data_IF_849060951032
#
_entry.id   IF_849060951032
#
_cell.length_a   1.000
_cell.length_b   1.000
_cell.length_c   1.000
_cell.angle_alpha   90.00
_cell.angle_beta   90.00
_cell.angle_gamma   90.00
#
_symmetry.space_group_name_H-M   'P 1'
#
loop_
_entity.id
_entity.type
_entity.pdbx_description
1 polymer ?
#
# COMPACT_ATOMS: atom_id res chain seq x y z
N UNK A 1 4.77 -22.98 9.22
CA UNK A 1 5.64 -21.29 8.57
C UNK A 1 7.17 -21.43 8.98
N UNK A 2 7.96 -21.61 10.08
CA UNK A 2 8.96 -21.55 9.68
C UNK A 2 9.55 -22.54 9.01
N UNK A 3 9.46 -23.70 8.34
CA UNK A 3 9.57 -24.37 7.87
C UNK A 3 9.94 -24.22 6.07
N UNK A 4 8.26 -23.68 5.74
CA UNK A 4 8.35 -23.09 4.39
C UNK A 4 9.14 -21.86 4.17
N UNK A 5 9.23 -21.17 5.59
CA UNK A 5 10.07 -19.91 5.45
C UNK A 5 11.79 -19.99 4.93
N UNK A 6 12.12 -21.35 5.93
CA UNK A 6 13.52 -22.02 5.69
C UNK A 6 13.58 -22.72 4.28
N UNK A 7 12.81 -23.57 3.39
CA UNK A 7 12.20 -23.65 2.38
C UNK A 7 12.78 -22.89 1.68
N UNK A 8 12.01 -21.36 1.39
CA UNK A 8 11.94 -20.52 0.57
C UNK A 8 13.59 -19.56 0.59
N UNK A 9 13.97 -19.57 1.90
CA UNK A 9 15.14 -18.79 2.16
C UNK A 9 16.34 -20.18 1.78
N UNK A 10 16.33 -21.09 1.55
CA UNK A 10 17.61 -22.31 1.24
C UNK A 10 17.53 -22.50 0.03
N UNK A 11 16.26 -22.89 -0.70
CA UNK A 11 16.35 -22.75 -2.29
C UNK A 11 17.56 -22.02 -3.10
N UNK A 12 18.56 -21.95 -2.64
CA UNK A 12 20.27 -21.55 -2.93
C UNK A 12 20.41 -21.76 -4.12
N UNK A 13 19.70 -22.06 -5.07
CA UNK A 13 20.14 -22.59 -6.10
C UNK A 13 19.04 -22.12 -7.99
N UNK A 14 18.29 -21.36 -7.41
CA UNK A 14 16.97 -22.01 -8.73
C UNK A 14 16.71 -20.86 -9.67
N UNK A 15 18.04 -21.70 -10.87
CA UNK A 15 18.41 -21.60 -12.07
C UNK A 15 19.36 -20.23 -12.14
N UNK A 16 20.56 -21.15 -13.40
CA UNK A 16 21.14 -20.17 -13.48
C UNK A 16 20.67 -18.88 -14.71
N UNK A 17 19.50 -18.57 -14.06
CA UNK A 17 18.49 -17.04 -14.94
C UNK A 17 17.25 -16.35 -14.08
N UNK A 18 17.87 -15.55 -13.61
CA UNK A 18 16.87 -14.38 -12.86
C UNK A 18 15.95 -14.45 -13.67
N UNK A 19 14.66 -14.35 -13.11
CA UNK A 19 13.10 -14.12 -13.86
C UNK A 19 13.18 -13.02 -14.17
N UNK A 20 12.43 -13.04 -15.17
CA UNK A 20 12.63 -11.49 -16.13
C UNK A 20 11.98 -10.34 -15.10
N UNK A 21 10.60 -10.64 -14.52
CA UNK A 21 10.11 -9.76 -13.29
C UNK A 21 11.19 -8.99 -12.93
N UNK A 22 11.91 -9.73 -12.18
CA UNK A 22 13.18 -9.32 -11.05
C UNK A 22 13.65 -7.68 -11.68
N UNK A 23 13.99 -7.82 -13.17
CA UNK A 23 14.39 -6.95 -13.47
C UNK A 23 13.99 -5.56 -13.96
N UNK A 24 12.59 -5.87 -13.84
CA UNK A 24 11.75 -4.92 -13.29
C UNK A 24 11.59 -3.84 -12.32
N UNK A 25 11.46 -4.71 -11.76
CA UNK A 25 11.42 -4.50 -10.17
C UNK A 25 12.84 -3.97 -9.42
N UNK A 26 13.68 -4.15 -9.82
CA UNK A 26 15.28 -4.00 -9.85
C UNK A 26 15.56 -2.49 -10.00
N UNK A 27 15.01 -2.29 -11.52
CA UNK A 27 15.09 -1.18 -12.18
C UNK A 27 14.01 0.10 -11.47
N UNK A 28 13.28 0.33 -10.50
CA UNK A 28 12.16 0.73 -9.80
C UNK A 28 12.76 0.82 -8.24
N UNK A 29 13.15 -0.31 -7.70
CA UNK A 29 14.12 -0.35 -6.61
C UNK A 29 15.55 -0.26 -6.75
N UNK A 30 15.79 0.73 -5.23
CA UNK A 30 16.90 0.33 -4.93
C UNK A 30 18.00 0.64 -3.61
N UNK A 31 18.88 -0.33 -3.00
CA UNK A 31 18.90 -0.37 -1.88
C UNK A 31 18.80 1.26 -1.14
N UNK A 32 18.93 0.96 0.25
CA UNK A 32 18.37 2.18 1.24
C UNK A 32 19.84 2.20 1.64
N UNK A 33 20.33 3.57 1.24
CA UNK A 33 21.77 4.06 1.10
C UNK A 33 21.39 5.38 1.17
N UNK A 34 22.50 6.34 1.93
CA UNK A 34 22.10 7.86 1.80
C UNK A 34 21.99 8.70 0.79
N UNK A 35 22.84 8.74 -0.55
CA UNK A 35 22.43 9.04 -1.25
C UNK A 35 21.09 8.20 -2.18
N UNK A 36 20.88 7.47 -2.21
CA UNK A 36 19.11 6.94 -2.32
C UNK A 36 18.17 7.61 -1.75
N UNK A 37 18.06 7.66 -0.81
CA UNK A 37 17.54 8.51 0.20
C UNK A 37 17.32 9.74 0.04
N UNK A 38 18.62 10.74 -0.11
CA UNK A 38 18.69 12.40 -0.53
C UNK A 38 17.59 11.87 -1.77
N UNK A 39 17.98 11.34 -2.60
CA UNK A 39 17.21 11.24 -4.46
C UNK A 39 16.25 11.18 -4.33
N UNK A 40 15.95 10.21 -3.11
CA UNK A 40 14.60 10.08 -3.28
C UNK A 40 13.26 11.11 -2.89
N UNK A 41 14.03 11.47 -1.54
CA UNK A 41 13.31 12.84 -0.73
C UNK A 41 13.51 14.15 -1.52
N UNK A 42 14.23 14.70 -2.63
CA UNK A 42 14.16 15.58 -3.02
C UNK A 42 13.84 15.48 -4.50
N UNK A 43 13.41 14.08 -4.65
CA UNK A 43 12.43 13.95 -6.35
C UNK A 43 10.98 14.12 -5.36
N UNK A 44 10.82 14.05 -4.29
CA UNK A 44 9.18 14.18 -3.37
C UNK A 44 8.93 15.28 -3.38
N UNK A 45 9.68 16.38 -2.79
CA UNK A 45 10.07 17.62 -2.55
C UNK A 45 10.18 18.54 -4.00
N UNK A 46 10.69 18.16 -4.51
CA UNK A 46 10.48 18.32 -6.70
C UNK A 46 8.55 18.63 -6.92
N UNK A 47 8.43 17.74 -6.51
CA UNK A 47 7.01 17.26 -7.25
C UNK A 47 5.93 18.18 -6.53
N UNK A 48 6.14 18.10 -4.77
CA UNK A 48 5.15 18.87 -4.16
C UNK A 48 5.59 20.89 -4.17
N UNK A 49 6.74 20.63 -4.27
CA UNK A 49 7.30 22.56 -4.11
C UNK A 49 7.09 23.01 -5.92
N UNK A 50 7.53 22.26 -6.69
CA UNK A 50 7.24 22.52 -8.32
C UNK A 50 6.09 22.08 -9.01
N UNK A 51 5.98 20.82 -8.89
CA UNK A 51 4.99 20.60 -9.62
C UNK A 51 3.63 20.97 -9.40
N UNK A 52 3.37 21.01 -7.75
CA UNK A 52 1.95 21.62 -7.02
C UNK A 52 1.02 20.05 -7.06
N UNK A 53 1.97 18.98 -6.91
CA UNK A 53 1.73 17.92 -6.63
C UNK A 53 0.20 17.91 -5.40
N UNK A 54 -1.15 17.51 -5.41
CA UNK A 54 -2.25 17.40 -4.63
C UNK A 54 -2.59 15.79 -4.92
N UNK A 55 -3.10 16.10 -3.54
CA UNK A 55 -4.03 14.78 -3.06
C UNK A 55 -5.36 15.13 -3.10
N UNK A 56 -6.01 14.13 -4.06
CA UNK A 56 -7.30 14.14 -4.45
C UNK A 56 -8.04 12.86 -4.47
N UNK A 57 -8.85 12.11 -4.48
CA UNK A 57 -9.63 11.24 -4.49
C UNK A 57 -10.74 11.25 -6.02
N UNK A 58 -10.99 10.37 -6.37
CA UNK A 58 -12.30 9.97 -7.14
C UNK A 58 -13.03 8.72 -7.29
N UNK A 59 -14.47 8.97 -6.84
CA UNK A 59 -15.02 8.29 -6.45
C UNK A 59 -15.99 7.31 -7.83
N UNK A 60 -16.08 6.49 -8.07
CA UNK A 60 -16.70 5.72 -8.97
C UNK A 60 -17.93 5.23 -8.36
N UNK A 61 -18.77 5.18 -8.79
CA UNK A 61 -19.83 4.69 -8.34
C UNK A 61 -20.16 2.81 -9.02
N UNK A 62 -20.90 1.89 -8.29
CA UNK A 62 -20.77 0.81 -8.76
C UNK A 62 -21.29 0.44 -10.06
N UNK A 63 -21.87 1.25 -10.59
CA UNK A 63 -22.89 0.47 -12.10
C UNK A 63 -21.83 1.51 -13.34
N UNK A 64 -20.94 2.31 -12.56
CA UNK A 64 -19.66 3.00 -13.47
C UNK A 64 -18.91 1.63 -12.89
N UNK A 65 -18.19 1.33 -12.81
CA UNK A 65 -17.20 0.31 -11.94
C UNK A 65 -17.99 -1.07 -12.95
N UNK A 66 -19.36 -1.12 -13.19
CA UNK A 66 -19.89 -2.57 -13.32
C UNK A 66 -19.65 -2.41 -14.76
N UNK A 67 -20.15 -1.46 -15.36
CA UNK A 67 -19.97 -1.00 -16.91
C UNK A 67 -18.40 -1.32 -17.93
N UNK A 68 -18.08 -0.69 -17.11
CA UNK A 68 -16.28 -0.13 -17.70
C UNK A 68 -15.66 -1.78 -17.24
N UNK A 69 -15.69 -2.38 -16.27
CA UNK A 69 -14.95 -3.57 -15.97
C UNK A 69 -16.38 -4.77 -16.88
N UNK A 70 -16.89 -4.46 -17.14
CA UNK A 70 -17.73 -5.68 -18.21
C UNK A 70 -17.25 -5.49 -19.83
N UNK A 71 -17.67 -4.04 -19.86
CA UNK A 71 -17.11 -3.86 -21.41
C UNK A 71 -15.69 -4.06 -21.21
N UNK A 72 -14.59 -4.44 -20.86
CA UNK A 72 -12.99 -4.71 -21.39
C UNK A 72 -13.18 -6.25 -20.58
N UNK A 73 -14.15 -6.62 -20.15
CA UNK A 73 -13.91 -8.42 -19.81
C UNK A 73 -14.37 -8.72 -21.23
N UNK A 74 -15.62 -8.43 -21.56
CA UNK A 74 -15.64 -8.92 -23.01
C UNK A 74 -14.81 -8.88 -24.03
N UNK A 75 -13.97 -7.74 -24.20
CA UNK A 75 -12.92 -7.50 -25.09
C UNK A 75 -11.84 -8.42 -24.78
N UNK A 76 -11.32 -9.00 -23.68
CA UNK A 76 -10.26 -9.12 -23.14
C UNK A 76 -10.49 -11.06 -23.17
N UNK A 77 -12.00 -11.48 -23.23
CA UNK A 77 -12.84 -12.76 -23.10
C UNK A 77 -12.70 -13.25 -25.15
N UNK A 78 -13.16 -11.48 -26.32
CA UNK A 78 -12.84 -12.35 -27.41
C UNK A 78 -11.64 -12.06 -27.86
N UNK A 79 -10.31 -11.33 -27.26
CA UNK A 79 -8.79 -11.10 -27.49
C UNK A 79 -8.35 -13.12 -27.05
N UNK A 80 -9.06 -13.72 -26.30
CA UNK A 80 -8.74 -14.91 -25.70
C UNK A 80 -7.52 -14.65 -24.68
N UNK A 81 -7.32 -13.60 -24.63
CA UNK A 81 -5.78 -12.70 -23.62
C UNK A 81 -5.72 -12.93 -21.71
N UNK A 82 -7.10 -14.36 -21.80
CA UNK A 82 -6.94 -14.64 -20.32
C UNK A 82 -8.16 -13.80 -19.81
N UNK A 83 -7.69 -13.70 -18.14
CA UNK A 83 -8.76 -12.70 -17.24
C UNK A 83 -7.84 -11.77 -16.88
N UNK A 84 -8.58 -10.85 -16.16
CA UNK A 84 -8.40 -9.47 -15.54
C UNK A 84 -9.23 -9.48 -14.39
N UNK A 85 -8.73 -9.04 -13.69
CA UNK A 85 -9.60 -8.44 -12.23
C UNK A 85 -10.32 -7.08 -12.40
N UNK A 86 -11.08 -6.78 -11.66
CA UNK A 86 -11.81 -4.93 -11.59
C UNK A 86 -10.56 -4.14 -11.00
N UNK A 87 -9.39 -4.65 -10.19
CA UNK A 87 -8.40 -4.20 -9.93
C UNK A 87 -7.76 -3.68 -11.29
N UNK A 88 -7.13 -4.51 -11.77
CA UNK A 88 -6.30 -4.15 -13.32
C UNK A 88 -7.14 -3.45 -14.00
N UNK A 89 -8.59 -3.36 -14.14
CA UNK A 89 -8.85 -2.67 -15.02
C UNK A 89 -9.07 -0.90 -14.41
N UNK A 90 -8.91 -1.30 -13.15
CA UNK A 90 -9.34 0.46 -12.55
C UNK A 90 -8.06 0.98 -12.30
N UNK A 91 -6.94 0.48 -12.45
CA UNK A 91 -5.25 0.84 -12.19
C UNK A 91 -5.19 1.23 -13.81
N UNK A 92 -5.82 0.19 -14.98
CA UNK A 92 -5.38 0.93 -16.60
C UNK A 92 -5.98 1.96 -16.78
N UNK A 93 -7.28 2.48 -16.02
CA UNK A 93 -8.10 3.16 -16.61
C UNK A 93 -7.58 4.42 -16.09
N UNK A 94 -7.59 4.46 -14.82
CA UNK A 94 -7.14 5.69 -14.18
C UNK A 94 -5.21 6.45 -14.79
N UNK A 95 -4.43 5.31 -14.56
CA UNK A 95 -3.38 5.98 -15.74
C UNK A 95 -3.63 6.22 -17.00
N UNK A 96 -4.34 6.02 -17.41
CA UNK A 96 -4.88 6.38 -19.24
C UNK A 96 -5.27 7.81 -18.90
N UNK A 97 -6.36 7.63 -17.73
CA UNK A 97 -6.79 9.07 -17.68
C UNK A 97 -6.10 9.99 -17.21
N UNK A 98 -4.91 9.83 -16.49
CA UNK A 98 -3.97 10.55 -15.59
C UNK A 98 -3.02 11.02 -17.17
N UNK A 99 -2.67 10.20 -18.10
CA UNK A 99 -1.94 10.96 -18.89
C UNK A 99 -2.57 11.38 -20.06
N UNK A 100 -3.93 11.57 -20.19
CA UNK A 100 -4.76 11.97 -21.83
C UNK A 100 -4.01 13.00 -22.20
N UNK A 101 -3.35 14.33 -21.24
CA UNK A 101 -2.91 15.18 -21.95
C UNK A 101 -1.49 15.22 -22.64
N UNK A 102 -1.20 14.05 -21.88
CA UNK A 102 0.71 14.06 -22.60
C UNK A 102 1.09 12.80 -23.03
N UNK A 103 1.64 13.16 -23.54
CA UNK A 103 2.28 12.59 -25.32
C UNK A 103 3.80 12.51 -25.25
N UNK A 104 4.34 13.18 -24.20
CA UNK A 104 6.10 13.45 -24.37
C UNK A 104 6.62 11.67 -24.24
N UNK A 105 7.95 11.65 -24.24
CA UNK A 105 8.61 10.20 -24.53
C UNK A 105 9.06 9.66 -22.77
N UNK A 106 8.78 10.91 -22.13
CA UNK A 106 9.36 9.60 -20.65
C UNK A 106 8.65 8.62 -20.40
N UNK A 107 9.80 8.06 -19.72
CA UNK A 107 9.27 6.77 -18.95
C UNK A 107 8.14 6.92 -18.48
N UNK A 108 7.39 5.99 -18.40
CA UNK A 108 5.78 5.81 -17.05
C UNK A 108 6.32 4.13 -16.53
N UNK A 109 6.63 4.18 -15.51
CA UNK A 109 7.14 3.10 -14.31
C UNK A 109 6.21 2.93 -13.35
N UNK A 110 5.35 1.68 -13.46
CA UNK A 110 4.34 1.50 -12.45
C UNK A 110 4.46 0.11 -11.91
N UNK A 111 4.75 0.33 -10.41
CA UNK A 111 4.53 -0.33 -9.81
C UNK A 111 3.15 -0.97 -8.52
N UNK A 112 3.21 -2.28 -8.74
CA UNK A 112 1.98 -2.83 -7.75
C UNK A 112 2.03 -3.26 -6.36
N UNK A 113 1.65 -3.18 -5.24
CA UNK A 113 1.77 -4.38 -4.13
C UNK A 113 0.86 -5.57 -4.52
N UNK A 114 1.72 -6.75 -4.32
CA UNK A 114 1.48 -8.37 -4.50
C UNK A 114 0.94 -9.02 -3.50
N UNK A 115 -0.11 -9.45 -3.17
CA UNK A 115 -0.15 -10.62 -1.87
C UNK A 115 0.09 -11.67 -2.20
N UNK A 116 1.15 -12.49 -1.56
CA UNK A 116 1.47 -13.27 -2.17
C UNK A 116 1.00 -14.71 -0.73
N UNK A 117 0.31 -14.49 -0.06
CA UNK A 117 -0.04 -14.67 1.07
C UNK A 117 -1.27 -16.37 0.93
N UNK A 118 -2.03 -16.05 -0.44
CA UNK A 118 -2.87 -17.25 -1.11
C UNK A 118 -2.25 -18.26 -1.58
N UNK A 119 -0.67 -17.83 -2.09
CA UNK A 119 0.20 -18.56 -3.05
C UNK A 119 1.04 -19.59 -1.24
N UNK A 120 1.20 -18.82 -0.21
CA UNK A 120 1.91 -19.32 0.91
C UNK A 120 0.91 -20.26 1.69
N UNK A 121 -0.02 -19.64 1.71
CA UNK A 121 -1.19 -20.49 2.35
C UNK A 121 -1.48 -21.92 1.24
N UNK A 122 -1.02 -22.26 -0.11
CA UNK A 122 -0.50 -23.63 -0.60
C UNK A 122 -0.10 -24.50 0.02
N UNK A 123 1.05 -24.09 0.67
CA UNK A 123 2.20 -25.12 1.62
C UNK A 123 1.93 -24.61 2.65
N UNK A 124 1.11 -23.88 3.46
CA UNK A 124 0.73 -23.53 4.62
C UNK A 124 -0.19 -23.71 5.35
N UNK A 125 -1.59 -23.95 5.69
CA UNK A 125 -2.64 -23.03 5.75
C UNK A 125 -2.39 -21.97 6.97
N UNK A 126 -1.14 -22.04 7.69
CA UNK A 126 -1.33 -20.98 8.80
C UNK A 126 -0.74 -19.63 8.13
N UNK A 127 -0.71 -19.21 6.63
CA UNK A 127 -0.59 -18.12 6.31
C UNK A 127 -1.47 -17.78 5.78
N UNK A 128 -2.93 -18.15 5.79
CA UNK A 128 -4.21 -18.08 5.39
C UNK A 128 -4.15 -16.52 6.47
N UNK A 129 -3.89 -16.94 7.57
CA UNK A 129 -5.01 -16.34 8.82
C UNK A 129 -3.36 -15.29 9.32
N UNK A 130 -1.84 -15.41 8.62
CA UNK A 130 -0.87 -14.69 8.87
C UNK A 130 -1.07 -12.69 8.92
N UNK A 131 -1.05 -12.08 10.09
CA UNK A 131 -1.47 -10.93 10.15
C UNK A 131 -0.38 -10.18 9.76
N UNK A 132 0.95 -10.24 9.52
CA UNK A 132 1.76 -8.95 8.96
C UNK A 132 1.81 -9.14 7.60
N UNK A 133 2.99 -8.33 7.54
CA UNK A 133 2.89 -8.27 6.02
C UNK A 133 3.55 -9.11 4.82
N UNK A 134 2.74 -9.65 3.72
CA UNK A 134 2.86 -11.05 3.23
C UNK A 134 2.83 -10.36 1.75
N UNK A 135 3.72 -9.38 1.12
CA UNK A 135 3.52 -8.27 0.05
C UNK A 135 5.10 -8.68 -0.61
N UNK A 136 5.08 -8.25 -2.37
CA UNK A 136 5.94 -7.94 -2.99
C UNK A 136 5.52 -6.93 -3.88
N UNK A 137 6.83 -6.60 -4.56
CA UNK A 137 6.81 -5.37 -5.72
C UNK A 137 6.24 -5.84 -6.66
N UNK A 138 5.67 -5.81 -7.16
CA UNK A 138 5.21 -6.54 -8.53
C UNK A 138 5.49 -4.75 -9.57
N UNK A 139 6.59 -4.83 -10.59
CA UNK A 139 6.92 -3.81 -11.93
C UNK A 139 6.42 -4.40 -12.79
N UNK A 140 6.07 -3.44 -13.79
CA UNK A 140 5.62 -3.53 -15.21
C UNK A 140 6.39 -3.15 -15.63
N UNK A 141 6.99 -3.78 -17.16
CA UNK A 141 7.60 -3.13 -18.14
C UNK A 141 7.22 -1.74 -18.39
N UNK A 142 8.46 -0.77 -18.69
CA UNK A 142 8.32 0.34 -18.39
C UNK A 142 7.63 0.78 -20.00
N UNK A 143 6.56 1.65 -19.94
CA UNK A 143 5.98 2.31 -21.28
C UNK A 143 6.41 3.58 -21.46
N UNK A 144 6.65 4.41 -23.01
CA UNK A 144 6.37 5.81 -22.78
C UNK A 144 4.72 6.10 -22.53
N UNK A 145 4.25 7.34 -21.97
CA UNK A 145 2.80 7.94 -21.83
C UNK A 145 2.32 8.24 -23.60
N UNK A 146 3.10 7.87 -24.76
CA UNK A 146 2.49 8.10 -25.98
C UNK A 146 2.10 6.63 -26.15
N UNK A 147 2.85 5.41 -25.42
CA UNK A 147 2.53 3.89 -25.66
C UNK A 147 1.44 3.73 -25.28
N UNK A 148 0.71 4.25 -23.38
CA UNK A 148 0.03 4.43 -22.52
C UNK A 148 -1.35 5.36 -23.74
N UNK A 149 -1.37 5.96 -23.79
CA UNK A 149 -2.08 6.65 -24.44
C UNK A 149 -2.56 5.84 -26.10
N UNK A 150 -1.62 5.19 -26.52
CA UNK A 150 -2.21 4.42 -27.97
C UNK A 150 -2.61 3.04 -27.46
N UNK A 151 -2.11 2.82 -26.40
CA UNK A 151 -2.81 1.12 -26.15
C UNK A 151 -4.15 1.65 -25.12
N UNK A 152 -5.53 0.03 -25.69
CA UNK A 152 -6.23 -0.20 -25.39
C UNK A 152 -6.29 -0.25 -23.65
N UNK A 153 -7.40 0.13 -23.17
CA UNK A 153 -7.67 0.18 -21.92
C UNK A 153 -7.44 -1.68 -21.28
N UNK A 154 -8.09 -2.69 -22.33
CA UNK A 154 -7.64 -3.93 -22.24
C UNK A 154 -6.16 -3.96 -22.29
N UNK A 155 -5.77 -4.29 -23.54
CA UNK A 155 -4.16 -4.48 -23.68
C UNK A 155 -3.16 -3.67 -22.04
N UNK A 156 -3.47 -2.66 -21.45
CA UNK A 156 -3.33 -2.77 -20.27
C UNK A 156 -3.33 -2.86 -19.12
N UNK A 157 -4.69 -3.18 -19.14
CA UNK A 157 -5.37 -4.26 -17.77
C UNK A 157 -4.42 -5.80 -18.06
N UNK A 158 -4.24 -6.05 -18.86
CA UNK A 158 -3.61 -7.56 -19.26
C UNK A 158 -2.21 -7.64 -19.13
N UNK A 159 -1.65 -6.53 -19.57
CA UNK A 159 -0.94 -6.07 -18.97
C UNK A 159 0.13 -6.07 -17.52
N UNK A 160 -1.18 -5.57 -16.95
CA UNK A 160 -1.35 -5.38 -15.27
C UNK A 160 -1.08 -6.84 -14.74
N UNK A 161 -2.26 -7.64 -15.46
CA UNK A 161 -2.83 -8.70 -14.64
C UNK A 161 -1.20 -9.96 -14.91
N UNK A 162 -0.88 -9.97 -16.33
CA UNK A 162 0.77 -10.25 -16.42
C UNK A 162 1.42 -10.29 -15.49
N UNK A 163 1.65 -9.31 -15.44
CA UNK A 163 3.12 -8.69 -14.41
C UNK A 163 2.69 -9.01 -13.20
N UNK A 164 1.74 -8.97 -12.34
CA UNK A 164 1.15 -9.82 -11.26
C UNK A 164 1.57 -11.42 -11.23
N UNK A 165 1.24 -11.98 -12.47
CA UNK A 165 0.62 -13.56 -12.24
C UNK A 165 3.16 -13.69 -12.22
N UNK A 166 3.29 -12.98 -13.68
CA UNK A 166 4.91 -13.49 -13.22
C UNK A 166 5.64 -13.03 -12.34
N UNK A 167 4.94 -12.51 -10.99
CA UNK A 167 5.55 -12.20 -9.79
C UNK A 167 4.81 -13.05 -8.97
N UNK A 168 3.89 -13.45 -9.19
CA UNK A 168 3.02 -14.42 -7.81
C UNK A 168 3.36 -15.93 -8.03
N UNK A 169 4.69 -16.21 -7.83
CA UNK A 169 5.38 -17.84 -8.23
C UNK A 169 6.55 -17.91 -7.49
N UNK A 170 7.05 -18.99 -6.56
CA UNK A 170 7.96 -19.78 -5.52
C UNK A 170 9.07 -19.23 -6.06
N UNK A 171 9.69 -19.13 -7.31
CA UNK A 171 10.88 -18.81 -8.19
C UNK A 171 10.89 -17.01 -7.67
N UNK A 172 10.13 -16.87 -8.26
CA UNK A 172 10.33 -15.10 -7.87
C UNK A 172 10.53 -14.69 -6.30
N UNK A 173 9.47 -15.28 -5.84
CA UNK A 173 9.58 -14.77 -4.57
C UNK A 173 10.80 -15.21 -4.11
N UNK A 174 12.03 -16.02 -4.21
CA UNK A 174 12.89 -16.63 -3.33
C UNK A 174 13.66 -15.63 -3.85
N UNK A 175 14.19 -14.99 -5.48
CA UNK A 175 15.01 -14.75 -6.04
C UNK A 175 14.70 -12.80 -5.73
N UNK A 176 13.41 -12.57 -5.20
CA UNK A 176 13.35 -11.47 -4.84
C UNK A 176 13.79 -11.12 -3.48
N UNK A 177 13.61 -11.81 -2.52
CA UNK A 177 14.47 -12.04 -1.14
C UNK A 177 15.44 -12.28 -1.28
N UNK A 178 16.14 -12.79 -1.72
CA UNK A 178 17.85 -12.96 -2.45
C UNK A 178 18.33 -11.69 -2.69
N UNK A 179 18.07 -11.03 -3.63
CA UNK A 179 18.08 -9.91 -4.00
C UNK A 179 18.13 -8.36 -3.06
N UNK A 180 17.01 -8.24 -2.08
CA UNK A 180 16.38 -7.56 -1.11
C UNK A 180 17.49 -7.36 -0.35
N UNK A 181 17.64 -8.78 0.33
CA UNK A 181 18.92 -9.21 1.41
C UNK A 181 20.33 -8.50 0.92
N UNK A 182 20.29 -8.93 -0.62
CA UNK A 182 21.64 -8.19 -1.38
C UNK A 182 21.94 -6.57 -1.43
N UNK A 183 20.80 -6.20 -1.30
CA UNK A 183 21.00 -4.59 -1.43
C UNK A 183 20.57 -4.18 0.26
N UNK A 184 20.86 -4.86 1.30
CA UNK A 184 21.04 -4.49 2.37
C UNK A 184 19.45 -4.34 3.37
N UNK A 185 18.58 -5.29 3.15
CA UNK A 185 17.22 -5.86 3.63
C UNK A 185 16.10 -4.76 3.52
N UNK A 186 16.52 -3.51 2.78
CA UNK A 186 15.50 -2.45 2.49
C UNK A 186 15.67 -1.77 1.28
N UNK A 187 14.69 -1.74 0.48
CA UNK A 187 14.33 -0.65 -0.84
C UNK A 187 13.71 -0.33 -0.73
N UNK A 188 13.97 0.80 -1.52
CA UNK A 188 13.56 2.49 -1.65
C UNK A 188 12.78 2.81 -3.16
N UNK A 189 11.76 3.22 -3.87
CA UNK A 189 11.82 3.63 -4.95
C UNK A 189 13.13 4.71 -5.55
N UNK A 190 13.12 3.82 -6.81
CA UNK A 190 13.97 4.93 -7.66
C UNK A 190 13.01 6.18 -8.47
N UNK A 191 13.61 7.27 -8.39
CA UNK A 191 13.62 8.77 -8.91
C UNK A 191 14.19 8.99 -10.16
N UNK A 192 13.73 8.14 -11.14
CA UNK A 192 15.41 8.69 -12.30
C UNK A 192 14.62 9.82 -13.04
N UNK A 193 15.42 10.86 -13.39
CA UNK A 193 15.07 11.97 -14.27
C UNK A 193 14.19 11.30 -15.54
N UNK A 194 13.51 12.01 -15.49
CA UNK A 194 12.47 11.29 -17.53
C UNK A 194 12.14 10.30 -17.06
N UNK A 195 11.78 10.19 -15.82
CA UNK A 195 11.12 8.74 -15.55
C UNK A 195 9.66 9.05 -14.41
N UNK A 196 8.27 8.83 -15.05
CA UNK A 196 7.14 8.96 -14.06
C UNK A 196 6.70 7.89 -13.21
N UNK A 197 7.45 7.25 -11.81
CA UNK A 197 7.46 6.37 -11.15
C UNK A 197 5.89 6.28 -10.55
N UNK A 198 4.69 5.27 -10.94
CA UNK A 198 4.01 5.09 -9.90
C UNK A 198 4.19 3.79 -8.78
N UNK A 199 2.78 4.23 -7.76
CA UNK A 199 2.47 3.23 -7.21
C UNK A 199 1.60 2.71 -6.55
N UNK A 200 0.96 1.80 -7.35
CA UNK A 200 -0.37 1.45 -6.77
C UNK A 200 -0.52 0.40 -5.77
N UNK A 201 -1.52 0.73 -4.78
CA UNK A 201 -1.63 -0.28 -3.73
C UNK A 201 -3.34 -0.40 -3.90
N UNK A 202 -3.58 -1.86 -3.85
CA UNK A 202 -4.71 -2.16 -3.82
C UNK A 202 -5.35 -3.11 -2.83
N UNK A 203 -6.23 -1.75 -1.72
CA UNK A 203 -6.72 -1.80 -0.71
C UNK A 203 -7.56 -2.90 -0.56
N UNK A 204 -8.12 -2.89 -1.39
CA UNK A 204 -9.16 -3.73 -1.28
C UNK A 204 -9.35 -5.03 -0.90
N UNK A 205 -8.23 -5.59 -1.23
CA UNK A 205 -7.42 -7.42 -0.07
C UNK A 205 -7.97 -6.60 0.94
N UNK A 206 -7.96 -6.03 2.09
CA UNK A 206 -8.10 -5.95 3.01
C UNK A 206 -9.69 -6.17 3.59
N UNK A 207 -10.28 -6.26 2.61
CA UNK A 207 -11.88 -6.40 2.71
C UNK A 207 -13.02 -5.22 3.67
N UNK A 208 -11.79 -3.79 3.65
CA UNK A 208 -12.21 -3.20 4.83
C UNK A 208 -13.87 -2.44 4.75
N UNK A 209 -14.11 -2.95 2.97
CA UNK A 209 -15.49 -2.62 3.46
C UNK A 209 -16.74 -3.80 3.87
N UNK A 210 -16.13 -5.01 4.12
CA UNK A 210 -16.88 -5.87 4.94
C UNK A 210 -16.99 -5.63 6.65
N UNK A 211 -16.42 -5.09 7.24
CA UNK A 211 -16.44 -4.53 8.36
C UNK A 211 -17.95 -4.26 8.57
N UNK A 212 -18.41 -5.01 9.75
CA UNK A 212 -19.32 -4.36 10.09
C UNK A 212 -19.60 -4.14 11.85
N UNK A 213 -19.38 -2.80 12.17
CA UNK A 213 -19.24 -2.38 13.26
C UNK A 213 -20.24 -2.06 14.38
N UNK A 214 -21.29 -2.89 13.72
CA UNK A 214 -22.41 -2.50 13.90
C UNK A 214 -23.19 -0.97 13.86
N UNK A 215 -22.83 -0.66 12.82
CA UNK A 215 -23.38 0.82 12.27
C UNK A 215 -22.92 1.48 10.84
N UNK A 216 -24.10 2.23 10.15
CA UNK A 216 -23.69 2.31 8.72
C UNK A 216 -22.22 2.48 8.54
N UNK A 217 -21.59 2.07 7.27
CA UNK A 217 -20.03 2.46 7.55
C UNK A 217 -20.34 4.01 6.17
N UNK A 218 -20.27 5.26 7.29
CA UNK A 218 -20.59 6.63 6.79
C UNK A 218 -19.21 7.19 6.29
N UNK A 219 -18.04 6.36 6.64
CA UNK A 219 -16.80 7.04 5.73
C UNK A 219 -15.38 5.74 5.42
N UNK A 220 -15.02 5.93 4.11
CA UNK A 220 -13.89 5.12 4.15
C UNK A 220 -12.75 5.32 4.44
N UNK A 221 -11.74 4.03 4.79
CA UNK A 221 -10.63 4.31 5.29
C UNK A 221 -9.82 4.77 4.52
N UNK A 222 -9.08 6.14 4.81
CA UNK A 222 -8.32 6.44 4.24
C UNK A 222 -6.91 6.66 4.81
N UNK A 223 -5.69 6.35 4.40
CA UNK A 223 -4.50 5.67 4.20
C UNK A 223 -4.01 7.55 3.95
N UNK A 224 -3.51 8.18 5.19
CA UNK A 224 -2.94 9.46 5.17
C UNK A 224 -1.82 9.20 5.40
N UNK A 225 -0.72 8.92 4.30
CA UNK A 225 0.45 8.78 4.14
C UNK A 225 1.20 10.55 4.05
N UNK A 226 1.63 11.42 5.38
CA UNK A 226 2.48 12.57 5.45
C UNK A 226 3.30 12.87 4.22
N UNK A 227 3.69 11.93 3.77
CA UNK A 227 4.95 11.91 2.55
C UNK A 227 4.10 10.94 1.44
N UNK A 228 2.82 10.80 1.19
CA UNK A 228 2.50 10.22 -0.40
C UNK A 228 3.14 10.56 -1.27
N UNK A 229 4.41 9.76 -1.89
CA UNK A 229 5.28 10.05 -2.48
C UNK A 229 4.03 10.53 -3.97
N UNK A 230 4.53 11.30 -4.64
CA UNK A 230 3.94 11.64 -6.58
C UNK A 230 3.70 10.50 -7.38
N UNK A 231 2.51 10.31 -7.40
CA UNK A 231 2.23 9.07 -8.17
C UNK A 231 2.22 7.65 -7.51
N UNK A 232 1.61 7.76 -5.94
CA UNK A 232 1.30 7.07 -5.35
C UNK A 232 -0.19 7.01 -5.25
N UNK A 233 -0.92 5.48 -5.44
CA UNK A 233 -2.56 5.73 -5.24
C UNK A 233 -2.57 4.45 -4.77
N UNK A 234 -4.14 4.50 -3.79
CA UNK A 234 -4.65 4.04 -3.22
C UNK A 234 -5.78 3.58 -4.04
N UNK A 235 -6.16 1.97 -4.07
CA UNK A 235 -7.77 1.84 -4.72
C UNK A 235 -8.31 1.02 -3.43
N UNK A 236 -9.76 1.64 -3.43
CA UNK A 236 -10.33 0.69 -2.10
C UNK A 236 -11.86 0.81 -2.58
N UNK A 237 -12.63 0.01 -2.46
CA UNK A 237 -13.93 -0.54 -2.06
C UNK A 237 -14.74 0.76 -0.94
N UNK A 238 -15.81 1.04 -1.29
CA UNK A 238 -16.77 1.86 -0.99
C UNK A 238 -18.22 1.94 -1.19
N UNK A 239 -19.12 1.45 -0.77
CA UNK A 239 -20.78 1.32 -0.87
C UNK A 239 -20.79 0.65 -2.32
N UNK A 240 -19.92 -0.35 -2.48
CA UNK A 240 -20.30 -0.72 -3.94
C UNK A 240 -19.53 -0.62 -4.85
N UNK A 241 -19.37 1.23 -4.83
CA UNK A 241 -18.12 1.53 -5.78
C UNK A 241 -16.61 1.47 -5.32
N UNK A 242 -15.89 2.18 -5.63
CA UNK A 242 -14.74 2.07 -6.21
C UNK A 242 -13.61 3.80 -5.58
N UNK A 243 -13.32 3.90 -4.63
CA UNK A 243 -12.41 5.27 -4.26
C UNK A 243 -10.99 4.94 -4.58
N UNK A 244 -10.42 5.59 -5.97
CA UNK A 244 -9.26 5.78 -6.17
C UNK A 244 -8.33 7.20 -5.75
N UNK A 245 -7.81 7.15 -4.68
CA UNK A 245 -6.79 7.87 -4.07
C UNK A 245 -5.35 8.15 -4.56
N UNK A 246 -5.29 9.45 -5.39
CA UNK A 246 -3.78 9.90 -5.19
C UNK A 246 -3.10 11.25 -5.48
N UNK A 247 -1.97 10.97 -4.68
CA UNK A 247 -0.96 12.56 -5.30
C UNK A 247 -0.38 12.66 -6.08
N UNK A 248 -0.89 13.34 -6.84
CA UNK A 248 -0.69 13.86 -8.57
C UNK A 248 -0.62 15.19 -8.84
N UNK A 249 -0.30 15.52 -9.39
CA UNK A 249 -0.01 16.90 -10.50
C UNK A 249 -1.29 17.32 -10.68
N UNK A 250 -1.53 18.84 -10.36
CA UNK A 250 -2.61 19.45 -10.98
C UNK A 250 -3.51 19.16 -12.13
N UNK A 251 -3.05 19.28 -13.33
CA UNK A 251 -3.17 19.00 -14.50
C UNK A 251 -3.76 17.92 -15.07
N UNK A 252 -3.29 16.27 -14.41
CA UNK A 252 -3.85 14.96 -14.21
C UNK A 252 -4.56 14.90 -13.65
N UNK A 253 -4.91 15.54 -12.77
CA UNK A 253 -6.23 15.80 -11.68
C UNK A 253 -8.07 16.36 -12.71
N UNK A 254 -7.28 17.63 -13.57
CA UNK A 254 -8.02 17.93 -14.57
C UNK A 254 -8.02 17.13 -15.78
N UNK A 255 -7.32 16.41 -16.03
CA UNK A 255 -7.46 15.26 -17.02
C UNK A 255 -8.53 13.76 -16.90
N UNK A 256 -8.50 13.57 -15.15
CA UNK A 256 -9.14 12.57 -15.26
C UNK A 256 -10.81 12.62 -14.65
N UNK A 257 -10.58 14.37 -14.50
CA UNK A 257 -12.03 14.78 -14.01
C UNK A 257 -12.96 14.90 -15.41
N UNK A 258 -12.28 15.79 -16.61
CA UNK A 258 -12.55 15.15 -17.92
C UNK A 258 -13.29 13.96 -18.19
N UNK A 259 -12.19 13.01 -18.11
CA UNK A 259 -12.65 11.41 -18.01
C UNK A 259 -14.26 11.18 -17.40
N UNK A 260 -13.96 11.26 -16.06
CA UNK A 260 -14.96 11.39 -15.41
C UNK A 260 -16.58 11.75 -16.11
N UNK A 261 -16.46 13.49 -16.33
CA UNK A 261 -16.84 14.00 -17.15
C UNK A 261 -17.62 12.77 -18.68
N UNK A 262 -16.95 12.68 -19.06
CA UNK A 262 -17.04 12.00 -20.49
C UNK A 262 -17.60 10.99 -20.15
N UNK A 263 -17.52 9.48 -19.17
CA UNK A 263 -18.01 8.64 -18.61
C UNK A 263 -19.70 8.82 -18.25
N UNK A 264 -19.81 9.89 -17.47
CA UNK A 264 -21.20 10.92 -17.47
C UNK A 264 -22.06 10.54 -18.15
N UNK A 265 -21.45 11.38 -19.21
CA UNK A 265 -22.06 11.72 -20.44
C UNK A 265 -22.39 10.03 -21.03
N UNK A 266 -22.10 9.94 -21.43
CA UNK A 266 -22.18 8.10 -21.97
C UNK A 266 -23.01 7.23 -20.73
N UNK A 267 -23.04 7.73 -19.74
CA UNK A 267 -23.72 7.57 -19.06
C UNK A 267 -24.82 8.07 -17.84
N UNK A 268 -25.97 8.86 -18.38
CA UNK A 268 -26.39 9.76 -17.78
C UNK A 268 -27.65 9.76 -17.07
N UNK A 269 -27.94 7.83 -17.05
CA UNK A 269 -28.80 7.50 -16.20
C UNK A 269 -28.20 6.60 -14.90
N UNK A 270 -26.89 6.84 -14.73
CA UNK A 270 -26.02 6.00 -13.91
C UNK A 270 -25.80 6.34 -12.47
N UNK A 271 -25.29 8.09 -12.92
CA UNK A 271 -24.46 8.96 -11.73
C UNK A 271 -25.39 9.69 -11.38
N UNK A 272 -25.67 9.39 -9.76
CA UNK A 272 -25.76 9.72 -8.17
C UNK A 272 -24.72 10.92 -8.34
N UNK A 273 -25.19 11.99 -8.35
CA UNK A 273 -24.01 13.43 -7.99
C UNK A 273 -24.06 13.35 -6.19
N UNK A 274 -22.53 13.00 -6.66
CA UNK A 274 -21.55 12.96 -5.05
C UNK A 274 -21.40 14.38 -5.41
N UNK A 275 -21.95 15.27 -4.59
CA UNK A 275 -21.40 16.56 -3.74
C UNK A 275 -19.77 16.74 -3.64
N UNK A 276 -18.76 17.33 -4.32
CA UNK A 276 -17.36 17.23 -3.83
C UNK A 276 -17.35 17.38 -2.40
N UNK A 277 -16.92 16.28 -1.64
CA UNK A 277 -16.29 15.98 -0.47
C UNK A 277 -15.52 17.82 -0.06
N UNK A 278 -15.77 18.34 0.26
CA UNK A 278 -14.86 19.29 0.88
C UNK A 278 -14.50 18.63 2.60
N UNK A 279 -14.21 17.43 2.42
CA UNK A 279 -14.11 16.91 3.48
C UNK A 279 -11.88 16.92 4.00
N UNK A 280 -11.78 17.80 4.34
CA UNK A 280 -10.60 17.58 5.24
C UNK A 280 -9.95 19.12 5.14
N UNK A 281 -10.17 20.06 4.14
CA UNK A 281 -9.50 21.51 4.32
C UNK A 281 -10.34 22.68 5.38
N UNK A 282 -11.17 22.52 5.94
CA UNK A 282 -11.56 22.89 7.11
C UNK A 282 -11.67 22.57 8.23
N UNK A 283 -11.51 21.07 8.69
CA UNK A 283 -11.36 20.81 9.66
C UNK A 283 -9.96 20.54 10.04
N UNK A 284 -9.09 20.76 8.84
CA UNK A 284 -7.53 20.92 9.72
C UNK A 284 -7.29 22.24 9.80
N UNK A 285 -8.21 23.28 8.80
CA UNK A 285 -7.79 25.00 9.01
C UNK A 285 -7.73 25.67 10.53
N UNK A 286 -9.21 24.49 10.96
CA UNK A 286 -10.10 24.84 12.25
C UNK A 286 -9.09 24.41 13.47
N UNK A 287 -8.50 23.34 13.14
CA UNK A 287 -7.45 23.17 14.32
C UNK A 287 -5.96 23.52 14.32
N UNK A 288 -6.21 24.69 14.76
CA UNK A 288 -4.76 25.23 15.30
C UNK A 288 -4.01 24.16 16.04
N UNK A 289 -2.88 23.74 15.90
CA UNK A 289 -1.57 23.54 16.20
C UNK A 289 -1.59 22.29 17.76
N UNK A 290 -2.39 21.07 18.20
CA UNK A 290 -2.23 20.72 19.31
C UNK A 290 -0.84 19.92 18.82
N UNK A 291 0.01 20.86 19.02
CA UNK A 291 1.49 20.53 19.33
C UNK A 291 1.31 19.44 20.65
N UNK A 292 1.75 18.62 21.43
CA UNK A 292 1.95 18.39 22.50
C UNK A 292 0.68 18.27 23.36
N UNK A 293 -0.29 16.93 23.64
CA UNK A 293 -0.41 16.62 24.69
C UNK A 293 0.32 15.58 25.50
N UNK A 294 1.16 16.77 26.43
CA UNK A 294 1.84 16.73 27.39
C UNK A 294 0.67 15.93 28.44
N UNK A 295 1.00 14.45 28.77
CA UNK A 295 0.23 14.00 29.99
C UNK A 295 1.52 14.14 31.30
N UNK A 296 1.42 14.48 32.13
CA UNK A 296 2.39 14.75 33.12
C UNK A 296 2.16 13.22 34.05
N UNK A 297 3.07 12.49 33.99
CA UNK A 297 2.95 11.11 35.05
C UNK A 297 2.97 12.21 36.51
N UNK A 298 2.59 11.93 37.52
CA UNK A 298 1.92 12.22 38.78
C UNK A 298 3.45 11.21 39.26
N UNK A 299 4.15 11.95 40.04
CA UNK A 299 5.36 11.84 41.20
C UNK A 299 6.90 11.27 40.45
N UNK A 300 7.63 12.02 40.53
CA UNK A 300 9.34 11.92 39.79
C UNK A 300 10.05 12.71 39.78
N UNK A 301 10.47 14.20 40.20
CA UNK A 301 11.55 14.93 40.32
C UNK A 301 12.13 15.17 39.17
N UNK A 302 11.96 16.62 39.16
CA UNK A 302 12.83 17.45 38.05
C UNK A 302 14.03 17.69 38.86
N UNK A 303 14.85 17.02 38.02
CA UNK A 303 16.57 17.98 37.37
C UNK A 303 17.08 16.46 36.19
N UNK A 304 16.81 16.78 35.09
CA UNK A 304 17.81 16.84 34.43
C UNK A 304 17.69 17.76 32.91
N UNK A 305 18.58 18.68 32.54
CA UNK A 305 18.49 19.89 31.73
C UNK A 305 18.67 19.12 30.15
N UNK A 306 18.17 19.66 29.43
CA UNK A 306 17.31 19.99 27.85
C UNK A 306 19.00 20.23 27.12
N UNK A 307 19.22 19.01 26.55
CA UNK A 307 20.50 19.55 25.37
C UNK A 307 19.77 19.78 23.60
N UNK A 308 19.35 20.49 23.62
CA UNK A 308 18.67 20.92 22.00
C UNK A 308 19.08 20.26 20.80
N UNK A 309 20.45 19.34 21.14
CA UNK A 309 21.09 19.19 19.48
C UNK A 309 21.21 17.77 19.30
N UNK A 310 20.43 16.79 20.09
CA UNK A 310 20.22 15.30 19.85
C UNK A 310 18.98 14.81 19.49
N UNK A 311 18.31 15.30 18.75
CA UNK A 311 17.12 15.64 17.34
C UNK A 311 17.48 15.50 16.33
N UNK A 312 19.04 14.17 16.44
CA UNK A 312 19.23 14.44 15.12
C UNK A 312 18.18 12.88 14.50
N UNK A 313 16.96 13.49 14.14
CA UNK A 313 16.10 12.42 12.76
C UNK A 313 16.61 11.22 12.63
N UNK A 314 16.18 10.29 14.14
CA UNK A 314 15.57 9.18 13.47
C UNK A 314 14.49 8.52 12.62
N UNK A 315 14.23 9.21 11.30
CA UNK A 315 13.60 8.78 10.31
C UNK A 315 13.54 7.16 9.93
N UNK A 316 12.77 6.49 10.72
CA UNK A 316 12.16 5.23 10.58
C UNK A 316 11.09 5.67 9.34
N UNK A 317 11.95 5.07 8.32
CA UNK A 317 11.56 5.25 6.44
C UNK A 317 10.69 3.93 6.88
N UNK A 318 9.28 3.90 7.73
CA UNK A 318 8.40 3.10 7.58
C UNK A 318 7.38 2.98 6.30
N UNK A 319 8.11 2.75 4.92
CA UNK A 319 6.98 2.77 4.18
C UNK A 319 6.21 1.41 4.47
N UNK A 320 4.95 1.66 4.34
CA UNK A 320 4.21 0.61 4.13
C UNK A 320 3.69 -0.34 4.76
N UNK A 321 2.66 -0.05 6.24
CA UNK A 321 2.17 -1.43 6.80
C UNK A 321 0.62 -1.72 6.71
N UNK A 322 0.17 -2.51 6.48
CA UNK A 322 -1.00 -2.85 5.88
C UNK A 322 -1.55 -4.30 6.87
N UNK A 323 -2.25 -4.43 7.57
CA UNK A 323 -3.24 -5.36 8.80
C UNK A 323 -4.16 -5.68 7.12
N UNK A 324 -3.79 -7.12 6.52
CA UNK A 324 -4.57 -7.47 5.13
C UNK A 324 -4.81 -9.40 5.90
N UNK A 325 -6.19 -9.05 6.32
CA UNK A 325 -6.59 -10.60 6.21
C UNK A 325 -7.06 -10.89 4.65
N UNK A 326 -7.09 -11.82 3.78
CA UNK A 326 -7.74 -12.31 2.36
C UNK A 326 -8.41 -13.57 2.68
N UNK A 327 -10.07 -13.04 2.35
CA UNK A 327 -10.51 -14.70 2.52
C UNK A 327 -11.16 -14.68 0.91
N UNK A 328 -11.58 -16.24 0.35
CA UNK A 328 -11.88 -15.65 -1.26
C UNK A 328 -13.42 -14.82 -0.97
N UNK A 329 -14.17 -15.27 -1.94
CA UNK A 329 -15.09 -14.79 -2.26
C UNK A 329 -16.36 -15.38 -2.24
N UNK A 330 -16.34 -16.20 -0.80
CA UNK A 330 -16.81 -17.50 -0.33
C UNK A 330 -17.24 -17.20 0.78
N UNK A 331 -16.88 -16.46 2.06
CA UNK A 331 -16.21 -16.84 3.33
C UNK A 331 -18.07 -16.10 3.64
N UNK A 332 -18.13 -17.03 4.64
CA UNK A 332 -19.63 -16.58 5.69
C UNK A 332 -19.28 -15.34 6.74
N UNK A 333 -20.22 -14.87 7.02
CA UNK A 333 -19.43 -13.31 7.79
C UNK A 333 -19.68 -13.87 9.20
N UNK A 334 -18.30 -13.56 9.50
CA UNK A 334 -17.57 -13.64 11.50
C UNK A 334 -17.97 -12.64 12.10
N UNK A 335 -19.17 -13.50 12.96
CA UNK A 335 -19.31 -12.61 14.07
C UNK A 335 -18.55 -12.54 15.16
N UNK A 336 -17.53 -11.30 15.69
CA UNK A 336 -16.75 -10.87 16.26
C UNK A 336 -17.64 -10.99 18.02
N UNK A 337 -17.20 -11.88 19.06
CA UNK A 337 -17.79 -11.60 20.41
C UNK A 337 -17.27 -10.38 20.77
N UNK A 338 -17.62 -9.68 21.50
CA UNK A 338 -17.35 -8.67 22.86
C UNK A 338 -15.83 -9.20 23.48
N UNK A 339 -15.20 -8.03 24.12
CA UNK A 339 -14.36 -7.81 24.19
C UNK A 339 -14.00 -8.29 25.72
N UNK A 340 -13.65 -8.87 26.84
CA UNK A 340 -13.07 -8.72 28.06
C UNK A 340 -11.96 -9.46 28.20
N UNK A 341 -11.00 -9.50 27.67
CA UNK A 341 -9.41 -9.90 28.59
C UNK A 341 -8.39 -8.85 28.75
N UNK A 342 -7.54 -8.21 29.31
CA UNK A 342 -6.38 -7.53 29.07
C UNK A 342 -5.04 -8.65 28.58
N UNK A 343 -4.47 -8.40 27.63
CA UNK A 343 -3.42 -9.30 26.76
C UNK A 343 -1.92 -8.48 27.94
N UNK A 344 -0.86 -9.39 28.46
CA UNK A 344 0.02 -9.27 29.24
C UNK A 344 1.41 -8.87 28.43
N UNK A 345 2.17 -7.74 27.93
CA UNK A 345 2.99 -8.05 27.28
C UNK A 345 4.31 -8.59 28.08
N UNK A 346 4.72 -9.41 27.38
CA UNK A 346 6.37 -9.58 27.88
C UNK A 346 7.18 -9.48 26.77
N UNK A 347 8.35 -8.87 27.33
CA UNK A 347 9.62 -8.27 26.48
C UNK A 347 10.68 -9.03 27.08
N UNK A 348 11.12 -9.57 26.01
CA UNK A 348 12.76 -9.93 26.23
C UNK A 348 14.02 -9.77 25.12
N UNK A 349 14.31 -8.58 25.58
CA UNK A 349 16.24 -8.28 25.60
C UNK A 349 16.55 -9.00 26.19
N UNK A 350 17.78 -9.40 25.66
CA UNK A 350 19.30 -10.36 26.10
C UNK A 350 19.97 -9.13 26.72
N UNK A 351 20.79 -9.62 27.55
CA UNK A 351 21.86 -8.30 28.15
C UNK A 351 22.89 -8.37 27.84
N UNK A 352 23.62 -7.72 27.66
CA UNK A 352 25.50 -7.34 27.31
C UNK A 352 25.63 -6.18 28.66
N UNK A 353 26.12 -6.75 30.01
CA UNK A 353 27.03 -6.01 30.99
C UNK A 353 27.01 -4.74 30.80
N UNK A 354 27.38 -4.03 32.26
CA UNK A 354 28.00 -4.79 33.41
C UNK A 354 27.72 -3.64 34.21
N UNK A 355 28.29 -4.09 35.55
CA UNK A 355 28.24 -3.49 37.08
C UNK A 355 27.20 -2.93 38.31
N UNK A 356 27.19 -3.68 39.00
CA UNK A 356 26.95 -3.13 40.75
C UNK A 356 25.66 -3.68 41.40
N UNK A 357 25.88 -4.60 42.33
CA UNK A 357 24.67 -4.61 43.41
C UNK A 357 24.12 -3.63 43.84
N UNK A 358 23.01 -4.01 44.07
CA UNK A 358 22.08 -3.85 45.23
C UNK A 358 20.93 -4.86 45.29
N UNK A 359 20.68 -5.86 46.01
CA UNK A 359 19.92 -6.57 46.43
C UNK A 359 18.55 -5.75 47.36
N UNK A 360 17.27 -6.10 46.35
CA UNK A 360 15.86 -6.19 46.96
C UNK A 360 15.22 -8.10 46.95
N UNK A 361 14.81 -7.87 48.61
CA UNK A 361 14.03 -9.12 48.57
C UNK A 361 12.37 -8.85 48.09
N UNK A 362 12.16 -10.47 47.04
CA UNK A 362 10.75 -10.38 47.24
C UNK A 362 10.11 -10.85 47.92
N UNK A 363 9.05 -10.08 48.25
CA UNK A 363 7.60 -10.89 49.49
C UNK A 363 6.78 -11.30 47.85
N UNK A 364 6.64 -12.61 48.05
CA UNK A 364 5.08 -13.10 47.12
C UNK A 364 3.97 -13.36 48.37
N UNK A 365 2.96 -11.89 47.81
CA UNK A 365 1.70 -11.89 48.14
C UNK A 365 0.77 -12.53 47.09
N UNK A 366 0.02 -14.14 47.56
CA UNK A 366 -0.56 -14.28 46.81
C UNK A 366 -2.12 -14.39 47.81
N UNK A 367 -3.14 -14.14 46.32
CA UNK A 367 -4.46 -13.89 47.23
C UNK A 367 -5.52 -14.91 47.39
N UNK A 368 -6.19 -15.24 48.41
CA UNK A 368 -7.03 -16.78 48.63
C UNK A 368 -7.65 -16.78 47.64
N UNK A 369 -7.58 -17.87 47.45
CA UNK A 369 -8.95 -18.74 46.19
C UNK A 369 -10.42 -19.31 47.33
N UNK A 370 -11.28 -17.98 46.88
CA UNK A 370 -12.88 -18.29 47.42
C UNK A 370 -12.85 -19.69 47.02
N UNK A 371 -13.59 -20.11 47.55
CA UNK A 371 -14.29 -21.67 47.14
C UNK A 371 -15.71 -21.40 47.96
N UNK A 372 -16.84 -21.35 47.25
CA UNK A 372 -18.51 -21.50 47.65
C UNK A 372 -19.08 -20.26 48.62
#
# INVERSE_FOLDING_TARGET
>A
MQETLQELSAAASLSSKEPAALADVQREFVGTNLKNIVSFGAGVAYEFLWKKAEGKAVYLGKNVVDDIVQKFKDEVKSSGTGFVSTGDVLVAWFLKAAYLRETDKNAVCVTTLVSIRSLLEEKDLTFKNYTHNSIIHCSRPSLSKQEIASKSLAELAVMNRKAIDDVRNIPFIQAYTHWVAKIGGNAVPTRRRGADSWLFSNQVIGHFDEIDFGSEMSAFWHWNEPSVPDHSVTLNKFKGGYIIEAGIRRSRWEAVAEEVERMKKDNESLFFEWSPMYVQRKVLSDFELINTLYVPHPEGNDQDLYDPLQTAIRIRVGLTCPYLIPTDDKAEAIKYPSPATPIVVLSTSPPSSSISTHNPKFAVYSPPLESS
#
